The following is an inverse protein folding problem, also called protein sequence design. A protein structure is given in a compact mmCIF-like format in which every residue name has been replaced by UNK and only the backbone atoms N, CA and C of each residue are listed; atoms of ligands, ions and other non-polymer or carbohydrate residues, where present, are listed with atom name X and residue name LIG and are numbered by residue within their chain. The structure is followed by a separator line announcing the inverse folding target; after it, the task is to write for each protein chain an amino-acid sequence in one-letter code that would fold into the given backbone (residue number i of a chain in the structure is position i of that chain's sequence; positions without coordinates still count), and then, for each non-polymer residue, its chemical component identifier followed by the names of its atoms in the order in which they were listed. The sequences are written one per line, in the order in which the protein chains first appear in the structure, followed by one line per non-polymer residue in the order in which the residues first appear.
data_IF_914038012455
#
_entry.id   IF_914038012455
#
_cell.length_a   1.000
_cell.length_b   1.000
_cell.length_c   1.000
_cell.angle_alpha   90.00
_cell.angle_beta   90.00
_cell.angle_gamma   90.00
#
_symmetry.space_group_name_H-M   'P 1'
#
loop_
_entity.id
_entity.type
_entity.pdbx_description
1 polymer ?
#
# COMPACT_ATOMS: atom_id res chain seq x y z
N UNK A 1 -21.35 35.50 57.14
CA UNK A 1 -22.23 34.69 58.18
C UNK A 1 -21.55 33.29 58.49
N UNK A 2 -20.97 32.94 59.46
CA UNK A 2 -20.14 32.09 60.65
C UNK A 2 -20.75 30.79 60.21
N UNK A 3 -20.16 29.58 59.17
CA UNK A 3 -20.79 28.54 58.96
C UNK A 3 -19.99 27.56 59.50
N UNK A 4 -18.67 27.82 60.44
CA UNK A 4 -17.45 27.32 60.52
C UNK A 4 -18.23 26.66 62.22
N UNK A 5 -18.73 25.73 62.01
CA UNK A 5 -19.35 24.87 63.44
C UNK A 5 -18.24 23.29 63.25
N UNK A 6 -17.39 23.49 64.45
CA UNK A 6 -16.50 23.01 64.89
C UNK A 6 -16.56 21.86 63.80
N UNK A 7 -15.62 22.13 62.66
CA UNK A 7 -15.08 21.01 61.99
C UNK A 7 -13.91 20.28 62.78
N UNK A 8 -14.23 19.21 63.00
CA UNK A 8 -12.91 18.65 63.89
C UNK A 8 -12.35 17.78 63.31
N UNK A 9 -13.09 16.72 62.10
CA UNK A 9 -12.80 15.92 62.06
C UNK A 9 -12.62 15.78 60.01
N UNK A 10 -11.74 14.65 59.50
CA UNK A 10 -11.45 14.86 57.89
C UNK A 10 -12.81 14.35 57.46
N UNK A 11 -13.72 13.60 58.17
CA UNK A 11 -14.84 13.32 57.22
C UNK A 11 -16.10 14.74 57.10
N UNK A 12 -16.08 15.11 58.18
CA UNK A 12 -16.80 16.64 58.02
C UNK A 12 -16.19 17.70 57.23
N UNK A 13 -14.92 17.67 57.03
CA UNK A 13 -13.88 18.53 56.23
C UNK A 13 -14.56 18.24 54.84
N UNK A 14 -14.84 16.90 55.05
CA UNK A 14 -14.65 16.40 52.84
C UNK A 14 -16.01 16.74 52.49
N UNK A 15 -16.77 16.43 53.99
CA UNK A 15 -18.66 16.84 53.33
C UNK A 15 -18.86 18.24 53.18
N UNK A 16 -18.29 19.01 54.14
CA UNK A 16 -18.49 20.57 54.25
C UNK A 16 -17.85 21.06 52.61
N UNK A 17 -16.56 20.34 52.19
CA UNK A 17 -15.76 20.44 50.75
C UNK A 17 -17.16 20.44 49.71
N UNK A 18 -17.20 19.16 49.62
CA UNK A 18 -17.97 18.78 48.48
C UNK A 18 -19.53 19.68 48.85
N UNK A 19 -20.27 19.97 49.46
CA UNK A 19 -20.96 21.09 49.18
C UNK A 19 -21.03 22.68 49.08
N UNK A 20 -19.95 22.43 49.70
CA UNK A 20 -19.28 24.15 49.37
C UNK A 20 -17.87 24.22 49.42
N UNK A 21 -17.24 24.49 47.79
CA UNK A 21 -15.68 24.20 47.47
C UNK A 21 -14.68 25.30 47.95
N UNK A 22 -15.58 26.36 48.51
CA UNK A 22 -14.91 27.62 48.87
C UNK A 22 -14.81 27.58 49.95
N UNK A 23 -15.23 26.29 50.90
CA UNK A 23 -15.08 26.01 52.48
C UNK A 23 -13.44 26.24 52.61
N UNK A 24 -12.50 25.16 51.70
CA UNK A 24 -11.23 24.74 51.95
C UNK A 24 -10.65 25.64 52.06
N UNK A 25 -10.54 27.26 51.76
CA UNK A 25 -10.04 28.51 52.04
C UNK A 25 -10.20 28.68 53.94
N UNK A 26 -10.43 28.05 54.32
CA UNK A 26 -11.25 28.05 55.58
C UNK A 26 -11.11 27.10 56.54
N UNK A 27 -10.41 26.16 56.39
CA UNK A 27 -10.39 24.87 56.86
C UNK A 27 -9.19 25.38 57.78
N UNK A 28 -9.24 24.12 58.90
CA UNK A 28 -7.64 24.34 59.91
C UNK A 28 -6.41 23.15 58.53
N UNK A 29 -5.39 23.92 58.72
CA UNK A 29 -4.21 22.85 57.67
C UNK A 29 -4.04 21.33 57.96
N UNK A 30 -4.23 20.68 59.26
CA UNK A 30 -4.30 19.39 59.84
C UNK A 30 -4.96 18.74 59.43
N UNK A 31 -6.22 19.48 58.34
CA UNK A 31 -7.74 18.32 58.41
C UNK A 31 -7.21 18.65 56.75
N UNK A 32 -6.66 19.46 56.12
CA UNK A 32 -6.05 19.49 54.44
C UNK A 32 -5.41 18.47 53.97
N UNK A 33 -6.52 17.77 53.12
CA UNK A 33 -5.30 16.34 52.84
C UNK A 33 -5.70 16.12 50.86
N UNK A 34 -5.27 15.69 50.28
CA UNK A 34 -5.33 15.27 49.03
C UNK A 34 -6.70 15.03 48.50
N UNK A 35 -7.31 14.41 49.11
CA UNK A 35 -8.56 14.15 48.68
C UNK A 35 -9.65 15.17 49.30
N UNK A 36 -9.95 16.02 50.40
CA UNK A 36 -10.44 17.01 50.61
C UNK A 36 -10.23 18.58 49.10
N UNK A 37 -8.29 18.32 49.54
CA UNK A 37 -8.01 19.52 48.04
C UNK A 37 -8.81 19.02 46.84
N UNK A 38 -8.67 17.75 46.22
CA UNK A 38 -9.30 17.13 45.08
C UNK A 38 -10.58 17.66 45.05
N UNK A 39 -11.38 17.55 45.70
CA UNK A 39 -12.75 17.48 46.10
C UNK A 39 -13.48 19.00 46.23
N UNK A 40 -13.03 19.96 46.41
CA UNK A 40 -12.68 21.37 46.34
C UNK A 40 -12.22 22.01 44.79
N UNK A 41 -10.98 21.62 44.92
CA UNK A 41 -10.60 21.73 43.02
C UNK A 41 -11.64 21.36 41.94
N UNK A 42 -12.55 20.13 42.36
CA UNK A 42 -13.24 19.69 41.19
C UNK A 42 -14.72 20.29 41.20
N UNK A 43 -14.95 20.71 42.54
CA UNK A 43 -16.03 21.18 42.79
C UNK A 43 -16.41 22.31 42.16
N UNK A 44 -15.17 23.92 42.36
CA UNK A 44 -15.20 24.72 41.86
C UNK A 44 -13.83 24.73 41.22
N UNK A 45 -13.93 25.69 40.03
CA UNK A 45 -12.53 25.81 39.26
C UNK A 45 -12.31 27.14 39.23
N UNK A 46 -12.89 28.43 40.36
CA UNK A 46 -12.34 29.39 40.39
C UNK A 46 -11.50 29.07 41.77
N UNK A 47 -11.47 28.29 42.75
CA UNK A 47 -10.43 28.54 43.61
C UNK A 47 -8.81 27.71 43.11
N UNK A 48 -8.45 27.62 41.82
CA UNK A 48 -7.06 27.61 41.46
C UNK A 48 -6.94 29.11 41.16
N UNK A 49 -7.68 30.44 41.28
CA UNK A 49 -6.85 31.36 41.62
C UNK A 49 -6.39 31.80 43.25
N UNK A 50 -6.92 31.32 44.06
CA UNK A 50 -6.83 31.07 45.31
C UNK A 50 -5.48 30.58 46.19
N UNK A 51 -5.61 29.53 45.65
CA UNK A 51 -4.66 28.62 45.87
C UNK A 51 -3.52 28.30 45.36
N UNK A 52 -2.18 28.05 45.98
CA UNK A 52 -1.05 27.79 45.32
C UNK A 52 -0.73 26.58 44.59
N UNK A 53 -1.06 26.19 43.10
CA UNK A 53 -1.30 25.13 42.58
C UNK A 53 0.37 24.77 42.42
N UNK A 54 1.19 25.53 43.14
CA UNK A 54 2.61 24.39 43.65
C UNK A 54 2.72 23.53 44.43
N UNK A 55 1.73 23.89 45.42
CA UNK A 55 1.79 23.04 46.48
C UNK A 55 0.84 21.48 46.21
N UNK A 56 0.41 21.80 45.12
CA UNK A 56 -0.91 20.42 44.68
C UNK A 56 0.22 18.81 44.82
N UNK A 57 0.03 17.94 45.13
CA UNK A 57 0.47 16.85 45.31
C UNK A 57 0.53 16.14 43.62
N UNK A 58 1.05 15.51 43.47
CA UNK A 58 0.92 14.91 42.13
C UNK A 58 -0.12 14.02 41.80
N UNK A 59 -0.33 13.30 42.94
CA UNK A 59 -2.05 12.63 43.03
C UNK A 59 -2.55 13.14 42.85
N UNK A 60 -3.26 14.66 43.16
CA UNK A 60 -4.50 15.62 43.28
C UNK A 60 -4.37 16.00 41.71
N UNK A 61 -3.01 16.39 41.30
CA UNK A 61 -3.04 16.89 39.90
C UNK A 61 -3.22 15.85 38.91
N UNK A 62 -2.94 14.56 38.78
CA UNK A 62 -3.17 13.52 38.28
C UNK A 62 -4.84 13.26 38.15
N UNK A 63 -5.51 12.83 39.29
CA UNK A 63 -6.45 12.81 39.76
C UNK A 63 -7.70 13.74 39.11
N UNK A 64 -7.40 14.61 39.07
CA UNK A 64 -7.96 16.15 38.47
C UNK A 64 -7.60 16.13 37.18
N UNK A 65 -6.42 15.95 36.38
CA UNK A 65 -6.83 15.94 35.11
C UNK A 65 -7.32 14.46 34.27
N UNK A 66 -7.12 13.31 34.96
CA UNK A 66 -8.08 12.53 34.31
C UNK A 66 -9.66 12.75 34.48
N UNK A 67 -10.04 13.58 35.29
CA UNK A 67 -11.60 13.56 35.20
C UNK A 67 -11.62 14.78 34.36
N UNK A 68 -11.23 15.83 34.52
CA UNK A 68 -11.46 17.29 33.96
C UNK A 68 -9.84 17.92 33.25
N UNK A 69 -9.42 17.40 31.95
CA UNK A 69 -8.45 17.59 31.22
C UNK A 69 -8.22 19.21 31.04
N UNK A 70 -9.33 19.56 30.97
CA UNK A 70 -9.50 21.42 30.74
C UNK A 70 -8.49 21.98 31.50
N UNK A 71 -8.62 21.68 33.03
CA UNK A 71 -7.95 21.74 33.82
C UNK A 71 -6.71 22.10 33.56
N UNK A 72 -5.90 21.61 32.44
CA UNK A 72 -4.44 21.71 32.36
C UNK A 72 -3.80 22.94 32.02
N UNK A 73 -4.61 23.79 32.03
CA UNK A 73 -4.74 25.80 31.84
C UNK A 73 -4.48 26.15 32.79
N UNK A 74 -4.52 25.30 34.50
CA UNK A 74 -4.42 26.15 35.38
C UNK A 74 -2.65 25.49 35.80
N UNK A 75 -2.04 24.44 34.96
CA UNK A 75 -0.47 23.79 35.10
C UNK A 75 0.50 24.25 34.12
N UNK A 76 0.77 25.70 34.49
CA UNK A 76 1.55 26.60 33.44
C UNK A 76 2.70 26.78 33.70
N UNK A 77 4.27 26.68 33.17
CA UNK A 77 5.23 27.02 33.08
C UNK A 77 6.04 26.17 34.40
N UNK A 78 6.36 25.05 34.16
CA UNK A 78 7.31 23.96 34.65
C UNK A 78 6.49 23.00 36.32
N UNK A 79 4.98 23.68 36.50
CA UNK A 79 4.22 22.81 37.36
C UNK A 79 3.09 21.84 36.73
N UNK A 80 3.62 21.18 35.42
CA UNK A 80 2.77 20.05 35.01
C UNK A 80 4.08 18.81 34.31
N UNK A 81 3.96 18.06 35.93
CA UNK A 81 5.42 17.04 35.56
C UNK A 81 5.21 16.41 34.42
N UNK A 82 6.53 16.45 33.29
CA UNK A 82 6.01 15.61 32.20
C UNK A 82 5.46 14.51 32.38
N UNK A 83 6.12 13.66 33.37
CA UNK A 83 5.71 12.12 33.19
C UNK A 83 4.29 12.28 33.47
N UNK A 84 3.65 12.66 34.00
CA UNK A 84 1.63 12.81 34.34
C UNK A 84 1.72 13.14 32.75
N UNK A 85 1.72 14.44 32.24
CA UNK A 85 1.67 13.92 30.79
C UNK A 85 1.88 12.95 29.87
N UNK A 86 2.83 12.55 30.41
CA UNK A 86 2.95 10.68 29.22
C UNK A 86 2.36 9.95 29.54
N UNK A 87 1.64 10.00 30.73
CA UNK A 87 0.98 8.94 31.47
C UNK A 87 -0.21 8.92 30.90
N UNK A 88 -1.04 10.63 30.78
CA UNK A 88 -2.52 10.63 30.27
C UNK A 88 -2.42 10.73 28.30
N UNK A 89 -1.07 10.85 28.32
CA UNK A 89 -1.34 11.00 26.74
C UNK A 89 -1.47 9.07 26.17
N UNK A 90 -0.67 8.54 26.93
CA UNK A 90 -0.49 7.15 26.68
C UNK A 90 -1.50 6.20 27.02
N UNK A 91 -2.49 7.03 28.26
CA UNK A 91 -3.68 6.23 28.58
C UNK A 91 -4.53 6.53 27.47
N UNK A 92 -5.00 7.91 26.92
CA UNK A 92 -5.67 8.90 25.76
C UNK A 92 -5.15 9.01 25.11
N UNK A 93 -4.56 9.21 23.73
CA UNK A 93 -3.38 9.57 22.53
C UNK A 93 -4.03 11.16 22.37
N UNK A 94 -5.70 11.16 22.39
CA UNK A 94 -6.33 12.24 22.13
C UNK A 94 -6.20 13.97 22.95
N UNK A 95 -6.32 12.86 24.44
CA UNK A 95 -5.24 14.09 25.87
C UNK A 95 -4.22 15.39 25.41
N UNK A 96 -3.50 14.72 23.83
CA UNK A 96 -2.62 15.74 23.78
C UNK A 96 -3.03 17.09 23.19
N UNK A 97 -4.84 17.03 22.46
CA UNK A 97 -5.39 18.40 22.07
C UNK A 97 -5.82 19.11 23.15
N UNK A 98 -5.49 18.74 25.07
CA UNK A 98 -5.51 19.77 26.04
C UNK A 98 -4.06 20.92 26.16
N UNK A 99 -2.94 20.02 25.59
CA UNK A 99 -1.83 20.79 25.43
C UNK A 99 -1.69 22.06 24.68
N UNK A 100 -1.02 22.83 25.03
CA UNK A 100 -0.79 24.26 24.39
C UNK A 100 0.74 23.71 23.35
N UNK A 101 0.85 24.27 22.26
CA UNK A 101 1.83 23.70 21.35
C UNK A 101 2.95 23.77 21.51
N UNK A 102 3.51 24.64 22.18
CA UNK A 102 4.83 24.69 22.68
C UNK A 102 5.35 23.50 23.89
N UNK A 103 4.58 22.78 24.18
CA UNK A 103 4.43 21.69 24.92
C UNK A 103 4.49 20.61 24.23
N UNK A 104 4.16 20.20 22.93
CA UNK A 104 4.02 19.27 22.39
C UNK A 104 5.31 19.18 21.62
N UNK A 105 5.75 17.65 21.72
CA UNK A 105 7.00 18.00 21.38
C UNK A 105 7.16 16.42 20.64
N UNK A 106 7.88 15.81 19.44
CA UNK A 106 7.80 15.27 18.37
C UNK A 106 7.78 13.70 19.61
N UNK A 107 8.10 13.23 20.56
CA UNK A 107 7.85 11.66 21.50
C UNK A 107 6.65 11.86 21.76
N UNK A 108 5.91 12.83 22.33
CA UNK A 108 4.31 13.13 22.89
C UNK A 108 3.74 12.89 21.65
N UNK A 109 3.87 13.51 20.53
CA UNK A 109 3.23 13.48 19.53
C UNK A 109 2.81 12.35 18.75
N UNK A 110 4.00 11.17 18.71
CA UNK A 110 4.50 9.97 18.29
C UNK A 110 3.55 8.96 19.37
N UNK A 111 4.16 9.38 20.21
CA UNK A 111 3.21 8.46 21.29
C UNK A 111 1.59 8.37 21.17
N UNK A 112 1.17 9.88 20.85
CA UNK A 112 -0.47 10.16 20.76
C UNK A 112 -0.75 8.94 19.59
N UNK A 113 -0.36 9.40 18.56
CA UNK A 113 -0.71 8.38 17.16
C UNK A 113 -0.69 6.95 17.63
N UNK A 114 0.52 6.73 18.18
CA UNK A 114 0.18 5.25 18.72
C UNK A 114 -0.54 4.24 19.18
N UNK A 115 -0.82 5.50 20.01
CA UNK A 115 -2.45 4.88 21.44
C UNK A 115 -3.72 5.62 20.71
N UNK A 116 -3.79 6.67 19.64
CA UNK A 116 -4.83 6.74 18.97
C UNK A 116 -4.58 7.23 17.70
N UNK A 117 -4.40 7.33 16.65
CA UNK A 117 -4.44 7.43 15.06
C UNK A 117 -5.04 8.64 14.78
N UNK A 118 -6.17 9.08 15.62
CA UNK A 118 -6.97 10.22 14.83
C UNK A 118 -6.69 11.40 16.21
N UNK A 119 -5.69 11.07 17.26
CA UNK A 119 -4.63 12.15 17.74
C UNK A 119 -3.95 12.82 16.71
N UNK A 120 -3.58 12.48 15.35
CA UNK A 120 -3.03 13.15 14.35
C UNK A 120 -3.80 14.58 14.27
N UNK A 121 -5.01 14.90 14.25
CA UNK A 121 -5.56 16.42 13.87
C UNK A 121 -5.21 17.40 14.58
N UNK A 122 -4.90 16.68 16.17
CA UNK A 122 -4.39 18.02 17.25
C UNK A 122 -3.19 18.36 16.85
N UNK A 123 -2.20 17.61 16.16
CA UNK A 123 -0.59 17.53 15.93
C UNK A 123 -0.29 18.60 15.19
N UNK A 124 0.15 20.01 15.11
CA UNK A 124 0.40 20.98 14.70
C UNK A 124 1.32 20.59 13.18
N UNK A 125 0.90 21.25 12.25
CA UNK A 125 1.65 20.89 10.94
C UNK A 125 3.11 21.25 11.00
N UNK A 126 3.33 22.18 11.38
CA UNK A 126 4.73 22.60 11.63
C UNK A 126 5.74 21.82 12.64
N UNK A 127 5.22 20.78 13.74
CA UNK A 127 5.84 20.07 14.73
C UNK A 127 5.65 18.89 14.13
N UNK A 128 5.45 18.54 12.53
CA UNK A 128 5.76 17.18 11.51
C UNK A 128 6.88 17.09 11.46
N UNK A 129 7.65 16.55 12.16
CA UNK A 129 8.99 16.18 12.16
C UNK A 129 8.90 14.72 10.22
N UNK A 130 9.97 15.07 10.15
CA UNK A 130 9.57 13.37 8.88
C UNK A 130 9.58 12.42 9.77
N UNK A 131 10.43 11.99 11.30
CA UNK A 131 10.93 10.95 11.63
C UNK A 131 8.85 10.40 12.30
N UNK A 132 8.02 11.98 12.66
CA UNK A 132 6.77 12.00 12.74
C UNK A 132 5.93 11.01 12.02
N UNK A 133 6.39 11.70 10.59
CA UNK A 133 5.47 11.57 9.35
C UNK A 133 5.36 10.08 8.73
N UNK A 134 6.52 9.11 8.80
CA UNK A 134 6.87 8.36 8.94
C UNK A 134 6.22 7.21 9.34
N UNK A 135 6.53 7.72 10.95
CA UNK A 135 5.77 6.73 12.06
C UNK A 135 4.44 6.80 11.87
N UNK A 136 3.75 7.52 11.48
CA UNK A 136 2.00 7.98 10.95
C UNK A 136 1.70 7.42 9.74
N UNK A 137 2.53 6.98 8.75
CA UNK A 137 2.54 6.12 7.61
C UNK A 137 2.36 4.94 7.93
N UNK A 138 3.91 4.33 9.05
CA UNK A 138 3.86 3.06 9.45
C UNK A 138 2.65 2.84 10.20
N UNK A 139 2.15 3.62 10.56
CA UNK A 139 0.29 2.85 11.79
C UNK A 139 -0.49 2.64 10.34
N UNK A 140 -0.73 3.95 9.86
CA UNK A 140 -1.70 4.04 9.04
C UNK A 140 -1.40 4.33 7.15
N UNK A 141 -1.26 3.64 6.42
CA UNK A 141 -0.67 4.07 5.07
C UNK A 141 -1.59 5.21 4.78
N UNK A 142 -2.60 5.27 4.61
CA UNK A 142 -3.43 6.11 4.70
C UNK A 142 -2.95 7.84 4.50
N UNK A 143 -2.24 7.81 5.47
CA UNK A 143 -1.33 9.18 5.54
C UNK A 143 -0.65 9.27 4.58
N UNK A 144 0.17 8.56 3.76
CA UNK A 144 1.28 8.64 2.34
C UNK A 144 1.32 9.88 1.84
N UNK A 145 -0.60 10.52 1.64
CA UNK A 145 -0.31 12.18 0.91
C UNK A 145 -0.09 12.65 1.55
N UNK A 146 0.43 12.79 2.77
CA UNK A 146 0.91 14.05 3.15
C UNK A 146 2.52 14.30 3.28
N UNK A 147 3.40 13.04 3.00
CA UNK A 147 4.27 12.88 2.49
C UNK A 147 4.46 13.62 0.74
N UNK A 148 5.03 14.30 0.27
CA UNK A 148 5.51 14.83 -0.42
C UNK A 148 6.04 13.94 -1.67
N UNK A 149 6.29 13.11 -2.55
CA UNK A 149 6.77 12.04 -3.00
C UNK A 149 8.15 12.11 -3.36
N UNK A 150 9.08 13.26 -3.48
CA UNK A 150 10.13 12.91 -3.25
C UNK A 150 10.85 13.11 -1.61
N UNK A 151 10.10 13.69 -0.95
CA UNK A 151 10.60 13.68 0.50
C UNK A 151 10.37 11.99 1.50
N UNK A 152 9.98 10.87 0.47
CA UNK A 152 9.47 9.83 0.82
C UNK A 152 10.64 9.07 1.47
N UNK A 153 10.83 8.99 3.02
CA UNK A 153 11.98 7.96 3.57
C UNK A 153 11.87 6.44 2.62
N UNK A 154 12.65 6.30 1.68
CA UNK A 154 13.06 4.94 1.32
C UNK A 154 12.96 3.76 2.27
N UNK A 155 13.60 3.79 3.28
CA UNK A 155 13.69 2.59 4.53
C UNK A 155 12.21 2.70 4.70
N UNK A 156 11.37 3.24 5.00
CA UNK A 156 10.01 3.38 5.68
C UNK A 156 9.08 2.56 4.62
N UNK A 157 9.64 3.34 3.13
CA UNK A 157 8.77 2.73 2.17
C UNK A 157 8.88 1.12 1.92
N UNK A 158 10.31 0.56 1.95
CA UNK A 158 10.49 -0.65 1.83
C UNK A 158 9.71 -1.36 2.64
N UNK A 159 9.59 -1.11 3.86
CA UNK A 159 8.90 -1.38 5.18
C UNK A 159 7.23 -1.72 4.47
N UNK A 160 6.84 -0.44 4.21
CA UNK A 160 5.22 -0.45 3.73
C UNK A 160 5.12 -1.78 3.15
N UNK A 161 6.08 -1.57 1.72
CA UNK A 161 5.73 -2.93 0.44
C UNK A 161 5.54 -3.56 1.07
N UNK A 162 6.93 -4.24 1.68
CA UNK A 162 6.62 -5.72 2.30
C UNK A 162 5.58 -6.05 3.57
N UNK A 163 4.91 -5.21 3.77
CA UNK A 163 3.37 -5.29 4.47
C UNK A 163 2.69 -5.08 3.65
N UNK A 164 2.51 -4.37 2.37
CA UNK A 164 1.25 -4.37 1.44
C UNK A 164 1.84 -3.85 0.35
N UNK A 165 2.09 -5.03 -0.78
CA UNK A 165 2.94 -5.09 -2.07
C UNK A 165 2.49 -3.69 -3.19
N UNK A 166 0.95 -3.16 -2.84
CA UNK A 166 0.40 -2.37 -3.16
C UNK A 166 0.65 -0.98 -3.42
N UNK A 167 1.19 -0.92 -1.92
CA UNK A 167 2.26 0.66 -1.47
C UNK A 167 3.49 0.68 -2.43
N UNK A 168 3.86 -0.27 -3.51
CA UNK A 168 4.96 0.26 -4.27
C UNK A 168 4.74 1.63 -5.53
N UNK A 169 3.24 1.44 -5.54
CA UNK A 169 2.55 2.29 -6.28
C UNK A 169 3.01 3.89 -5.83
N UNK A 170 3.29 4.33 -4.15
CA UNK A 170 3.58 5.47 -3.65
C UNK A 170 5.28 5.56 -3.57
N UNK A 171 6.33 4.47 -3.91
CA UNK A 171 7.41 4.83 -3.61
C UNK A 171 7.76 5.51 -5.64
N UNK A 172 8.60 6.20 -5.63
CA UNK A 172 9.00 7.05 -6.36
C UNK A 172 9.29 5.47 -7.51
N UNK A 173 8.91 5.72 -9.59
CA UNK A 173 9.69 4.86 -10.26
C UNK A 173 11.01 4.25 -10.32
N UNK A 174 12.17 5.85 -10.31
CA UNK A 174 13.56 5.77 -9.80
C UNK A 174 13.81 5.21 -8.79
N UNK A 175 13.48 4.97 -7.95
CA UNK A 175 13.59 4.37 -6.50
C UNK A 175 13.10 3.19 -6.06
N UNK A 176 12.32 2.41 -6.95
CA UNK A 176 11.75 1.02 -6.92
C UNK A 176 12.95 -0.07 -6.71
N UNK A 177 13.55 -0.38 -5.88
CA UNK A 177 14.51 -1.71 -6.05
C UNK A 177 13.85 -3.07 -6.52
N UNK A 178 14.80 -3.87 -6.57
CA UNK A 178 14.50 -5.60 -7.45
C UNK A 178 13.80 -6.00 -6.34
N UNK A 179 14.23 -5.96 -4.81
CA UNK A 179 13.22 -6.64 -3.78
C UNK A 179 11.59 -6.11 -3.52
N UNK A 180 11.87 -4.50 -3.88
CA UNK A 180 10.34 -3.76 -3.90
C UNK A 180 9.32 -4.64 -4.64
N UNK A 181 10.08 -4.44 -5.71
CA UNK A 181 9.18 -5.03 -7.04
C UNK A 181 8.63 -6.79 -6.73
N UNK A 182 10.24 -7.73 -6.62
CA UNK A 182 9.37 -8.55 -6.13
C UNK A 182 8.11 -9.10 -5.03
N UNK A 183 8.39 -8.19 -3.72
CA UNK A 183 7.38 -8.27 -2.96
C UNK A 183 6.15 -7.87 -3.56
N UNK A 184 5.49 -6.39 -4.18
CA UNK A 184 4.89 -5.93 -4.81
C UNK A 184 4.07 -7.13 -5.81
N UNK A 185 4.96 -7.82 -6.56
CA UNK A 185 4.35 -9.09 -7.72
C UNK A 185 4.05 -10.11 -6.69
N UNK A 186 4.72 -10.42 -5.52
CA UNK A 186 4.07 -11.62 -5.20
C UNK A 186 2.42 -11.68 -4.39
N UNK A 187 2.60 -10.16 -3.86
CA UNK A 187 1.32 -9.78 -3.46
C UNK A 187 -0.04 -9.85 -4.47
N UNK A 188 0.38 -9.03 -5.51
CA UNK A 188 -0.12 -9.13 -6.42
C UNK A 188 0.29 -9.02 -8.09
N UNK A 189 0.28 -9.90 -9.15
CA UNK A 189 0.83 -9.86 -10.12
C UNK A 189 0.77 -8.14 -11.17
N UNK A 190 -0.80 -7.88 -11.15
CA UNK A 190 -0.97 -6.95 -11.50
C UNK A 190 0.43 -5.84 -11.73
N UNK A 191 0.86 -5.75 -10.07
CA UNK A 191 1.87 -4.65 -9.54
C UNK A 191 3.06 -4.74 -10.87
N UNK A 192 3.53 -5.60 -11.81
CA UNK A 192 4.28 -5.58 -12.65
C UNK A 192 4.36 -4.46 -13.56
N UNK A 193 3.16 -3.86 -13.62
CA UNK A 193 2.63 -2.71 -14.51
C UNK A 193 3.68 -1.46 -13.74
N UNK A 194 3.97 -1.55 -12.56
CA UNK A 194 4.38 -0.58 -11.73
C UNK A 194 6.18 -0.46 -11.87
N UNK A 195 6.45 -1.44 -12.62
CA UNK A 195 7.79 -1.85 -12.65
C UNK A 195 8.77 -0.40 -13.18
N UNK A 196 10.28 -0.57 -12.92
CA UNK A 196 10.84 0.28 -13.77
C UNK A 196 11.27 -0.63 -14.98
N UNK A 197 11.62 -0.15 -16.36
CA UNK A 197 11.76 -0.74 -17.09
C UNK A 197 13.43 -1.40 -16.95
N UNK A 198 14.18 -0.62 -16.08
CA UNK A 198 15.65 -1.38 -15.73
C UNK A 198 15.53 -2.85 -15.59
N UNK A 199 14.48 -2.57 -14.17
CA UNK A 199 13.91 -4.02 -13.17
C UNK A 199 13.21 -4.78 -14.35
N UNK A 200 11.77 -4.18 -14.58
CA UNK A 200 10.83 -5.55 -15.89
C UNK A 200 12.08 -6.14 -16.43
N UNK A 201 13.02 -5.22 -17.28
CA UNK A 201 13.85 -5.82 -18.50
C UNK A 201 15.12 -7.33 -18.09
N UNK A 202 15.41 -7.09 -17.13
CA UNK A 202 16.18 -7.62 -16.15
C UNK A 202 15.75 -9.05 -16.12
N UNK A 203 16.73 -9.80 -16.66
CA UNK A 203 16.55 -11.38 -16.90
C UNK A 203 16.19 -12.31 -15.75
N UNK A 204 16.44 -11.81 -14.79
CA UNK A 204 16.10 -12.44 -13.33
C UNK A 204 14.76 -11.63 -12.74
N UNK A 205 14.34 -11.09 -13.35
CA UNK A 205 12.97 -10.67 -13.00
C UNK A 205 12.09 -11.05 -13.83
N UNK A 206 12.27 -11.01 -15.10
CA UNK A 206 11.45 -12.07 -16.44
C UNK A 206 11.02 -13.14 -15.95
N UNK A 207 12.16 -14.01 -15.43
CA UNK A 207 12.32 -15.23 -15.30
C UNK A 207 11.02 -15.74 -14.03
N UNK A 208 11.52 -14.25 -12.74
CA UNK A 208 10.51 -14.48 -11.59
C UNK A 208 9.16 -14.09 -11.79
N UNK A 209 8.96 -13.47 -12.77
CA UNK A 209 7.22 -12.86 -13.38
C UNK A 209 6.57 -14.59 -14.02
N UNK A 210 7.88 -15.28 -15.04
CA UNK A 210 7.27 -16.14 -16.15
C UNK A 210 7.05 -17.65 -14.81
N UNK A 211 7.65 -17.12 -13.85
CA UNK A 211 7.33 -18.42 -12.44
C UNK A 211 5.89 -18.64 -12.55
N UNK A 212 5.29 -17.07 -12.14
CA UNK A 212 4.32 -17.00 -11.64
C UNK A 212 3.03 -17.72 -11.87
N UNK A 213 2.30 -18.73 -11.22
CA UNK A 213 0.84 -19.17 -11.45
C UNK A 213 -0.23 -18.30 -12.51
N UNK A 214 -0.33 -16.99 -12.41
CA UNK A 214 -0.48 -15.68 -13.96
C UNK A 214 -0.24 -16.77 -15.13
N UNK A 215 1.41 -17.34 -14.93
CA UNK A 215 1.92 -17.17 -16.86
C UNK A 215 1.72 -18.96 -16.87
N UNK A 216 1.27 -19.58 -16.18
CA UNK A 216 1.69 -21.41 -16.00
C UNK A 216 0.62 -21.63 -17.10
N UNK A 217 1.59 -22.18 -17.73
CA UNK A 217 0.30 -23.50 -19.26
C UNK A 217 0.33 -24.31 -18.71
N UNK A 218 -0.94 -24.90 -19.16
CA UNK A 218 -1.60 -25.99 -19.05
C UNK A 218 -1.03 -26.91 -20.05
N UNK A 219 -0.60 -28.41 -19.05
CA UNK A 219 0.16 -29.53 -19.70
C UNK A 219 -1.06 -30.29 -20.68
N UNK A 220 -0.43 -31.25 -21.36
CA UNK A 220 -1.06 -31.69 -22.23
C UNK A 220 -2.02 -32.52 -21.80
N UNK A 221 -1.91 -33.20 -20.93
CA UNK A 221 -2.28 -34.03 -19.93
C UNK A 221 -3.46 -33.51 -19.58
N UNK A 222 -3.20 -31.57 -18.79
CA UNK A 222 -4.58 -31.23 -18.34
C UNK A 222 -5.85 -31.10 -19.62
N UNK A 223 -5.13 -30.26 -20.25
CA UNK A 223 -6.03 -29.99 -21.24
C UNK A 223 -6.47 -31.04 -22.28
N UNK A 224 -6.30 -32.45 -21.88
CA UNK A 224 -6.88 -33.88 -22.32
C UNK A 224 -7.93 -33.92 -21.58
N UNK A 225 -7.75 -33.89 -20.36
CA UNK A 225 -8.66 -34.11 -19.18
C UNK A 225 -9.32 -32.91 -18.79
N UNK A 226 -9.61 -31.81 -19.42
CA UNK A 226 -10.53 -30.63 -19.44
C UNK A 226 -11.20 -30.83 -20.83
N UNK A 227 -10.68 -31.61 -22.00
CA UNK A 227 -11.20 -31.84 -23.37
C UNK A 227 -12.73 -32.88 -22.71
N UNK A 228 -12.20 -33.96 -21.63
CA UNK A 228 -13.25 -35.22 -21.78
C UNK A 228 -14.19 -34.07 -20.98
N UNK A 229 -13.86 -33.45 -20.32
CA UNK A 229 -15.81 -32.74 -19.81
C UNK A 229 -15.80 -31.78 -20.29
N UNK A 230 -15.69 -31.01 -21.35
CA UNK A 230 -15.89 -30.14 -22.30
C UNK A 230 -15.04 -30.40 -23.88
N UNK A 231 -15.74 -30.67 -24.73
CA UNK A 231 -14.98 -31.07 -26.04
C UNK A 231 -14.47 -29.95 -26.86
N UNK A 232 -14.98 -28.73 -26.35
CA UNK A 232 -15.05 -27.27 -26.94
C UNK A 232 -13.63 -26.96 -26.17
N UNK A 233 -12.78 -27.03 -25.13
CA UNK A 233 -11.72 -26.52 -24.73
C UNK A 233 -10.97 -27.04 -25.50
N UNK A 234 -10.19 -25.78 -26.01
CA UNK A 234 -9.05 -25.72 -26.74
C UNK A 234 -7.70 -25.48 -26.03
N UNK A 235 -6.53 -25.73 -26.24
CA UNK A 235 -5.30 -25.19 -25.65
C UNK A 235 -5.65 -23.37 -26.13
N UNK A 236 -6.36 -23.02 -27.29
CA UNK A 236 -6.86 -21.85 -27.71
C UNK A 236 -8.03 -21.33 -27.29
N UNK A 237 -8.75 -21.33 -26.24
CA UNK A 237 -9.66 -20.73 -25.89
C UNK A 237 -8.86 -19.29 -25.20
N UNK A 238 -8.05 -18.58 -25.75
CA UNK A 238 -6.82 -17.92 -25.28
C UNK A 238 -7.87 -16.20 -24.99
N UNK A 239 -7.55 -16.73 -23.84
CA UNK A 239 -7.31 -15.50 -22.66
C UNK A 239 -6.25 -14.40 -22.89
N UNK A 240 -6.07 -13.39 -24.13
CA UNK A 240 -5.08 -12.71 -24.47
C UNK A 240 -4.49 -11.78 -23.34
N UNK A 241 -3.35 -11.64 -22.95
CA UNK A 241 -2.90 -10.99 -21.16
C UNK A 241 -3.20 -9.61 -21.54
N UNK A 242 -3.52 -9.15 -20.38
CA UNK A 242 -3.36 -7.67 -20.53
C UNK A 242 -2.28 -6.67 -21.18
N UNK A 243 -2.51 -5.89 -21.67
CA UNK A 243 -1.56 -5.21 -22.72
C UNK A 243 -0.59 -4.78 -21.28
N UNK A 244 -1.10 -3.94 -20.63
CA UNK A 244 -0.67 -3.40 -19.17
C UNK A 244 0.29 -4.04 -18.23
N UNK A 245 -0.02 -5.63 -18.69
CA UNK A 245 1.61 -6.46 -17.82
C UNK A 245 2.21 -7.00 -18.53
N UNK A 246 2.20 -6.85 -20.18
CA UNK A 246 2.96 -7.78 -21.52
C UNK A 246 4.01 -6.47 -21.57
N UNK A 247 5.02 -6.26 -21.67
CA UNK A 247 6.08 -5.35 -22.34
C UNK A 247 6.54 -6.02 -23.52
N UNK A 248 7.54 -5.68 -23.82
CA UNK A 248 8.36 -6.62 -25.78
C UNK A 248 9.87 -7.27 -24.86
N UNK A 249 9.81 -7.09 -24.05
CA UNK A 249 11.28 -7.78 -23.17
C UNK A 249 10.40 -9.48 -22.70
N UNK A 250 9.06 -9.03 -21.87
CA UNK A 250 8.55 -10.15 -21.22
C UNK A 250 7.62 -11.13 -22.81
N UNK A 251 6.84 -10.19 -23.38
CA UNK A 251 6.38 -11.15 -24.79
C UNK A 251 7.99 -11.87 -25.38
N UNK A 252 9.19 -11.26 -25.76
CA UNK A 252 10.10 -12.42 -26.38
C UNK A 252 10.18 -13.03 -25.64
N UNK A 253 10.60 -12.82 -24.25
CA UNK A 253 10.94 -14.43 -22.74
C UNK A 253 9.99 -15.60 -22.90
N UNK A 254 8.55 -15.01 -23.01
CA UNK A 254 7.65 -15.77 -23.21
C UNK A 254 7.35 -16.79 -24.36
N UNK A 255 7.46 -15.90 -25.05
CA UNK A 255 7.40 -16.80 -26.83
C UNK A 255 9.04 -17.35 -26.66
N UNK A 256 10.03 -17.03 -26.33
CA UNK A 256 11.25 -17.94 -26.98
C UNK A 256 11.24 -19.10 -25.83
N UNK A 257 10.89 -18.89 -24.68
CA UNK A 257 11.06 -20.05 -23.64
C UNK A 257 10.05 -21.16 -24.31
N UNK A 258 8.66 -20.58 -24.33
CA UNK A 258 7.58 -21.74 -25.02
C UNK A 258 6.69 -21.03 -26.41
N UNK A 259 7.07 -21.63 -27.31
CA UNK A 259 6.00 -20.92 -28.59
C UNK A 259 4.64 -20.71 -27.79
N UNK A 260 4.48 -21.69 -27.15
CA UNK A 260 2.74 -21.83 -26.65
C UNK A 260 1.96 -20.62 -26.21
N UNK A 261 3.24 -19.55 -25.63
CA UNK A 261 2.27 -18.40 -25.04
C UNK A 261 2.28 -17.52 -26.98
N UNK A 262 2.56 -17.28 -27.50
CA UNK A 262 2.85 -16.59 -28.67
C UNK A 262 1.15 -16.28 -28.71
N UNK A 263 -0.07 -17.44 -29.18
CA UNK A 263 -1.44 -16.85 -28.75
C UNK A 263 -1.67 -15.91 -27.79
N UNK A 264 -1.24 -15.99 -26.84
CA UNK A 264 -1.73 -15.08 -25.76
C UNK A 264 -1.07 -13.69 -25.37
N UNK A 265 0.04 -13.66 -26.43
CA UNK A 265 0.61 -11.76 -26.18
C UNK A 265 -0.29 -11.32 -27.10
N UNK A 266 -0.77 -9.83 -26.49
CA UNK A 266 -1.12 -8.25 -27.16
C UNK A 266 -0.83 -8.60 -28.42
N UNK A 267 -1.62 -8.02 -29.56
CA UNK A 267 -1.29 -7.99 -30.90
C UNK A 267 -0.47 -6.83 -30.95
N UNK A 268 -0.31 -5.72 -29.64
CA UNK A 268 0.62 -4.77 -30.02
C UNK A 268 1.90 -4.91 -29.39
N UNK A 269 2.47 -6.16 -28.55
CA UNK A 269 3.62 -6.42 -28.42
C UNK A 269 3.91 -7.76 -29.88
N UNK A 270 3.12 -7.73 -30.77
CA UNK A 270 4.30 -8.64 -31.89
C UNK A 270 4.57 -8.28 -32.82
N UNK A 271 6.03 -8.65 -32.77
CA UNK A 271 7.24 -7.98 -33.42
C UNK A 271 7.27 -8.73 -34.53
N UNK A 272 7.92 -8.42 -35.48
CA UNK A 272 8.05 -8.95 -36.99
C UNK A 272 8.98 -10.13 -36.23
N UNK A 273 10.18 -9.92 -36.11
CA UNK A 273 10.49 -11.35 -35.46
C UNK A 273 10.02 -12.06 -34.27
N UNK A 274 9.18 -11.77 -33.51
CA UNK A 274 8.68 -12.75 -32.71
C UNK A 274 7.87 -13.61 -33.20
N UNK A 275 6.85 -12.47 -34.87
CA UNK A 275 6.30 -13.81 -35.33
C UNK A 275 6.64 -14.99 -36.15
N UNK A 276 7.96 -14.27 -36.68
CA UNK A 276 8.95 -15.16 -37.51
C UNK A 276 9.73 -16.45 -36.65
N UNK A 277 10.00 -16.22 -35.50
CA UNK A 277 10.52 -17.13 -34.10
C UNK A 277 9.47 -18.19 -34.12
N UNK A 278 8.14 -17.64 -33.88
CA UNK A 278 7.21 -18.21 -33.28
C UNK A 278 6.38 -19.27 -34.62
N UNK A 279 6.18 -18.68 -35.50
CA UNK A 279 6.11 -19.48 -36.73
C UNK A 279 7.05 -20.19 -37.43
N UNK A 280 8.24 -19.94 -37.16
CA UNK A 280 9.19 -20.70 -37.87
C UNK A 280 9.51 -22.25 -36.74
N UNK A 281 9.06 -22.44 -35.31
CA UNK A 281 8.77 -23.34 -34.74
C UNK A 281 7.14 -24.09 -34.70
N UNK A 282 6.38 -23.60 -35.13
CA UNK A 282 5.26 -24.17 -35.26
C UNK A 282 4.40 -23.41 -36.52
N UNK A 283 4.77 -23.61 -37.79
CA UNK A 283 3.86 -23.23 -38.74
C UNK A 283 2.51 -22.63 -38.47
N UNK A 284 1.53 -23.92 -37.71
CA UNK A 284 0.24 -22.92 -37.74
C UNK A 284 0.13 -22.20 -36.90
N UNK A 285 0.94 -21.36 -35.93
CA UNK A 285 0.67 -20.28 -35.23
C UNK A 285 0.56 -19.27 -36.23
N UNK A 286 0.67 -19.17 -37.63
CA UNK A 286 0.23 -18.20 -38.50
C UNK A 286 -0.86 -17.83 -38.35
N UNK A 287 -2.43 -18.49 -38.19
CA UNK A 287 -3.47 -17.81 -37.82
C UNK A 287 -3.39 -16.74 -36.79
N UNK A 288 -2.46 -16.61 -35.98
CA UNK A 288 -2.53 -15.93 -34.72
C UNK A 288 -1.80 -14.43 -34.93
N UNK A 289 -0.65 -14.51 -35.90
CA UNK A 289 0.04 -13.62 -36.14
C UNK A 289 -1.29 -12.37 -36.96
N UNK A 290 -1.48 -11.23 -36.54
CA UNK A 290 -2.40 -10.44 -37.16
C UNK A 290 -2.03 -9.87 -38.69
N UNK A 291 -3.05 -10.23 -39.53
CA UNK A 291 -2.96 -9.74 -40.72
C UNK A 291 -2.19 -8.60 -41.32
N UNK A 292 -2.16 -7.28 -40.52
CA UNK A 292 -1.10 -6.26 -41.02
C UNK A 292 0.39 -6.62 -40.94
N UNK A 293 0.42 -7.65 -39.90
CA UNK A 293 2.24 -8.23 -39.48
C UNK A 293 2.31 -9.56 -41.15
N UNK A 294 1.63 -10.03 -41.10
CA UNK A 294 1.53 -11.28 -42.45
C UNK A 294 1.69 -10.34 -43.86
N UNK A 295 1.13 -9.43 -44.29
CA UNK A 295 0.96 -8.22 -45.35
C UNK A 295 1.96 -7.74 -45.38
N UNK A 296 3.25 -7.50 -43.93
CA UNK A 296 3.98 -6.70 -44.12
C UNK A 296 4.98 -7.53 -44.12
N UNK A 297 5.23 -8.65 -44.05
CA UNK A 297 6.18 -9.32 -44.16
C UNK A 297 5.36 -10.98 -44.86
N UNK A 298 5.75 -10.62 -46.70
CA UNK A 298 5.07 -12.19 -46.89
C UNK A 298 6.11 -13.10 -46.44
N UNK A 299 7.94 -13.05 -46.24
CA UNK A 299 8.21 -13.82 -46.04
C UNK A 299 7.63 -14.60 -45.39
N UNK A 300 7.24 -14.70 -44.34
CA UNK A 300 6.42 -15.63 -43.62
C UNK A 300 5.91 -16.65 -43.69
N UNK A 301 4.75 -16.25 -45.21
CA UNK A 301 4.14 -16.78 -45.44
C UNK A 301 4.86 -18.50 -46.24
N UNK A 302 6.08 -17.83 -47.26
CA UNK A 302 7.02 -18.85 -48.06
C UNK A 302 7.53 -19.74 -46.49
N UNK A 303 8.04 -19.06 -45.74
CA UNK A 303 8.45 -20.24 -44.32
C UNK A 303 7.52 -21.12 -43.86
N UNK A 304 6.54 -20.87 -43.84
CA UNK A 304 5.18 -21.50 -43.38
C UNK A 304 5.24 -22.51 -44.41
N UNK A 305 4.95 -22.18 -45.38
CA UNK A 305 4.28 -23.37 -46.29
C UNK A 305 5.89 -24.15 -46.82
N UNK A 306 7.22 -23.88 -46.81
CA UNK A 306 8.17 -24.43 -47.04
C UNK A 306 8.35 -25.77 -46.22
N UNK A 307 7.29 -25.30 -44.90
CA UNK A 307 7.40 -26.64 -43.77
C UNK A 307 6.39 -27.46 -43.70
N UNK A 308 5.07 -26.28 -43.82
CA UNK A 308 3.93 -27.19 -44.17
C UNK A 308 2.79 -26.64 -45.24
N UNK A 309 2.86 -27.44 -46.28
CA UNK A 309 2.41 -27.19 -47.56
C UNK A 309 1.27 -27.23 -47.65
N UNK A 310 -0.09 -27.51 -46.41
CA UNK A 310 -1.42 -27.55 -46.30
C UNK A 310 -1.87 -26.56 -45.59
N UNK A 311 -0.81 -25.47 -45.40
CA UNK A 311 -1.50 -24.39 -45.18
C UNK A 311 -1.84 -23.62 -46.09
N UNK A 312 -1.21 -23.66 -47.38
CA UNK A 312 -1.94 -22.51 -48.38
C UNK A 312 -3.62 -22.61 -48.45
N UNK A 313 -4.21 -23.51 -48.01
CA UNK A 313 -5.43 -23.04 -48.23
C UNK A 313 -5.84 -21.92 -46.72
N UNK A 314 -5.29 -21.69 -46.23
CA UNK A 314 -5.38 -20.46 -45.42
C UNK A 314 -5.53 -19.10 -45.64
N UNK A 315 -4.19 -18.63 -46.85
CA UNK A 315 -3.72 -18.07 -47.49
C UNK A 315 -4.86 -16.73 -48.05
N UNK A 316 -5.11 -15.50 -47.43
CA UNK A 316 -6.14 -14.86 -47.66
C UNK A 316 -5.73 -13.78 -49.42
N UNK A 317 -6.70 -13.48 -50.06
CA UNK A 317 -6.15 -13.44 -51.36
C UNK A 317 -5.60 -12.15 -51.23
N UNK A 318 -5.97 -10.91 -50.55
CA UNK A 318 -4.72 -9.71 -50.17
C UNK A 318 -3.36 -9.97 -49.57
N UNK A 319 -2.97 -11.89 -49.09
CA UNK A 319 -1.68 -12.10 -48.45
C UNK A 319 -0.91 -12.86 -49.77
N UNK A 320 -1.53 -12.77 -51.38
CA UNK A 320 -0.78 -13.84 -51.90
C UNK A 320 0.18 -12.90 -52.75
N UNK A 321 1.47 -13.41 -52.21
CA UNK A 321 2.32 -12.65 -53.23
C UNK A 321 2.35 -13.40 -54.82
N UNK A 322 3.55 -13.20 -55.94
CA UNK A 322 3.21 -13.57 -56.76
C UNK A 322 4.14 -15.30 -56.87
N UNK A 323 4.84 -15.45 -56.10
CA UNK A 323 5.66 -16.67 -55.49
C UNK A 323 4.55 -17.93 -55.09
N UNK A 324 3.68 -17.26 -54.45
CA UNK A 324 2.71 -18.09 -53.63
C UNK A 324 1.52 -18.41 -54.44
N UNK A 325 1.13 -17.61 -55.15
CA UNK A 325 0.19 -17.82 -56.62
C UNK A 325 0.75 -19.03 -57.05
N UNK A 326 1.43 -18.99 -57.60
CA UNK A 326 2.74 -19.69 -58.72
C UNK A 326 2.27 -20.88 -57.89
N UNK A 327 2.77 -20.88 -56.88
CA UNK A 327 2.72 -22.61 -55.63
C UNK A 327 1.58 -23.11 -55.79
N UNK A 328 0.37 -22.22 -55.16
CA UNK A 328 -0.66 -22.46 -55.12
C UNK A 328 -1.43 -23.05 -56.25
N UNK A 329 -1.25 -22.89 -57.50
CA UNK A 329 -2.00 -23.07 -58.82
C UNK A 329 -0.95 -24.34 -58.85
N UNK A 330 0.10 -24.66 -58.88
CA UNK A 330 0.96 -25.78 -59.22
C UNK A 330 0.94 -26.84 -58.06
N UNK A 331 0.45 -26.44 -57.09
CA UNK A 331 -0.07 -27.82 -55.95
C UNK A 331 -1.43 -28.26 -56.42
N UNK A 332 -2.23 -27.33 -56.88
CA UNK A 332 -3.74 -27.65 -57.55
C UNK A 332 -4.15 -28.84 -58.71
N UNK A 333 -2.10 -28.77 -59.95
CA UNK A 333 -2.21 -29.20 -60.72
C UNK A 333 -1.73 -30.62 -60.14
N UNK A 334 -1.08 -31.02 -58.71
CA UNK A 334 -0.57 -32.79 -58.37
C UNK A 334 0.91 -32.16 -58.72
N UNK A 335 1.42 -31.09 -58.81
CA UNK A 335 3.16 -31.21 -58.85
C UNK A 335 3.66 -30.67 -57.78
N UNK A 336 4.70 -31.70 -57.42
CA UNK A 336 5.67 -31.15 -56.11
C UNK A 336 6.56 -30.26 -56.78
N UNK A 337 6.31 -28.95 -56.11
CA UNK A 337 7.21 -27.73 -55.98
C UNK A 337 7.75 -27.45 -55.02
N UNK A 338 9.03 -27.12 -54.65
CA UNK A 338 9.81 -26.54 -53.61
C UNK A 338 9.36 -24.72 -53.55
N UNK A 339 8.95 -24.33 -52.56
CA UNK A 339 8.96 -22.80 -52.74
C UNK A 339 10.24 -21.96 -52.48
#
# INVERSE_FOLDING_TARGET
MNFLGNVTTRQQALELVQRYPSSLLSLPDHLIDDQIRFAALYGDENLFKDIQVELLSEQVIQKLLAKRPEYVKYFVRDKLPRHIVIQLVSEDGNWIRYLPENRIDEELAIMAIEQNIDANQYIPTRKRSQNYLNRLITIDPKFIEQIPLAERDLTTMAKLVAMNGELIKWVPMADRSFEMCQLAMASDINNIQLFPEHIYDNPLMLDAIMAHPFFRLFSDAEVLAKQRENPAFSYNAVEIYPLELIRESLASRLVTTDVRYFPKIPHAMLTNELCQIAVGKNPALIIHVPKQLRIANPQLWEGVLQQQPALINFVENDELTNPIRIYKHQQALGKTIKL
#
